data_IF_358835132579
#
_entry.id   IF_358835132579
#
_cell.length_a   1.000
_cell.length_b   1.000
_cell.length_c   1.000
_cell.angle_alpha   90.00
_cell.angle_beta   90.00
_cell.angle_gamma   90.00
#
_symmetry.space_group_name_H-M   'P 1'
#
loop_
_entity.id
_entity.type
_entity.pdbx_description
1 polymer ?
#
# COMPACT_ATOMS: atom_id res chain seq x y z
N UNK A 1 -19.05 8.59 -6.16
CA UNK A 1 -18.62 7.18 -6.77
C UNK A 1 -18.80 6.43 -5.09
N UNK A 2 -18.62 5.04 -5.48
CA UNK A 2 -19.01 3.75 -4.32
C UNK A 2 -17.06 3.48 -4.39
N UNK A 3 -16.54 4.04 -3.70
CA UNK A 3 -14.88 3.44 -3.16
C UNK A 3 -15.14 2.49 -2.16
N UNK A 4 -14.40 1.68 -2.44
CA UNK A 4 -13.62 0.39 -1.23
C UNK A 4 -12.06 0.22 -1.30
N UNK A 5 -11.48 -0.07 0.08
CA UNK A 5 -10.49 0.29 0.44
C UNK A 5 -9.57 -0.09 -0.61
N UNK A 6 -9.64 -0.92 -1.41
CA UNK A 6 -8.77 -1.13 -2.82
C UNK A 6 -8.65 -0.05 -3.78
N UNK A 7 -9.78 0.43 -3.70
CA UNK A 7 -9.95 1.66 -4.90
C UNK A 7 -8.91 2.86 -4.32
N UNK A 8 -8.97 2.97 -3.01
CA UNK A 8 -7.53 3.90 -2.84
C UNK A 8 -6.16 3.26 -3.17
N UNK A 9 -5.50 2.51 -2.99
CA UNK A 9 -4.50 1.98 -3.03
C UNK A 9 -4.16 1.73 -4.70
N UNK A 10 -5.40 1.60 -5.47
CA UNK A 10 -5.49 1.44 -6.91
C UNK A 10 -5.15 3.03 -7.27
N UNK A 11 -5.94 3.60 -6.92
CA UNK A 11 -5.44 5.20 -7.32
C UNK A 11 -4.65 6.00 -6.91
N UNK A 12 -3.86 5.55 -5.70
CA UNK A 12 -2.21 5.75 -5.33
C UNK A 12 -1.14 5.19 -6.58
N UNK A 13 -1.42 3.71 -7.22
CA UNK A 13 -1.02 2.87 -7.92
C UNK A 13 -1.05 4.08 -9.10
N UNK A 14 -2.39 3.68 -9.86
CA UNK A 14 -2.00 4.69 -11.09
C UNK A 14 -1.68 6.19 -11.24
N UNK A 15 -1.25 6.90 -9.91
CA UNK A 15 -0.65 8.16 -9.85
C UNK A 15 0.70 7.79 -10.01
N UNK A 16 1.04 6.91 -9.27
CA UNK A 16 2.75 6.71 -9.34
C UNK A 16 3.18 5.87 -10.86
N UNK A 17 2.19 4.99 -11.20
CA UNK A 17 2.26 4.79 -12.99
C UNK A 17 2.33 5.51 -14.20
N UNK A 18 1.43 6.50 -13.61
CA UNK A 18 1.34 7.85 -14.45
C UNK A 18 2.63 8.69 -14.98
N UNK A 19 3.18 8.77 -13.65
CA UNK A 19 4.38 9.38 -13.65
C UNK A 19 5.84 8.51 -14.42
N UNK A 20 5.16 7.50 -14.59
CA UNK A 20 6.16 6.54 -15.27
C UNK A 20 6.67 5.90 -13.69
N UNK A 21 6.35 5.30 -13.15
CA UNK A 21 7.17 4.78 -11.53
C UNK A 21 6.51 3.18 -11.71
N UNK A 22 7.43 2.50 -11.05
CA UNK A 22 7.33 0.76 -10.92
C UNK A 22 5.70 0.67 -10.73
N UNK A 23 4.81 0.08 -11.40
CA UNK A 23 4.16 -0.79 -10.61
C UNK A 23 3.84 -2.01 -9.55
N UNK A 24 3.10 -1.36 -8.77
CA UNK A 24 3.16 -2.34 -7.77
C UNK A 24 2.98 -3.48 -7.89
N UNK A 25 3.99 -4.28 -7.37
CA UNK A 25 4.08 -5.83 -7.71
C UNK A 25 2.65 -7.13 -7.03
N UNK A 26 2.79 -8.03 -7.69
CA UNK A 26 1.49 -8.59 -7.10
C UNK A 26 1.54 -9.26 -5.99
N UNK A 27 3.00 -9.65 -5.59
CA UNK A 27 3.39 -10.00 -4.22
C UNK A 27 2.63 -9.02 -3.40
N UNK A 28 2.99 -7.26 -3.75
CA UNK A 28 2.26 -6.39 -3.01
C UNK A 28 0.70 -6.50 -2.49
N UNK A 29 0.40 -6.61 -3.43
CA UNK A 29 -1.96 -7.27 -3.55
C UNK A 29 -1.66 -8.09 -3.00
N UNK A 30 -0.91 -9.30 -2.89
CA UNK A 30 -1.44 -10.80 -2.33
C UNK A 30 -0.90 -10.64 -0.76
N UNK A 31 0.01 -9.82 -0.51
CA UNK A 31 0.28 -10.21 1.15
C UNK A 31 0.11 -8.97 2.11
N UNK A 32 -0.21 -7.57 1.33
CA UNK A 32 -0.38 -6.17 2.45
C UNK A 32 -1.59 -6.54 2.84
N UNK A 33 -1.49 -6.18 4.18
CA UNK A 33 -2.83 -5.92 5.03
C UNK A 33 -3.01 -4.15 4.53
N UNK A 34 -4.36 -3.93 4.04
CA UNK A 34 -5.14 -2.90 3.60
C UNK A 34 -6.66 -2.40 4.79
N UNK A 35 -7.17 -3.13 5.25
CA UNK A 35 -8.26 -2.97 6.27
C UNK A 35 -8.14 -3.89 7.38
N UNK A 36 -8.63 -3.91 8.41
CA UNK A 36 -8.68 -4.17 9.88
C UNK A 36 -9.38 -5.79 9.32
N UNK A 37 -8.23 -6.80 9.91
CA UNK A 37 -9.13 -7.88 9.79
C UNK A 37 -10.18 -8.10 10.75
N UNK A 38 -10.98 -8.84 10.37
CA UNK A 38 -12.27 -8.81 11.12
C UNK A 38 -12.65 -10.39 11.80
N UNK A 39 -11.57 -11.04 11.50
CA UNK A 39 -11.19 -12.69 12.55
C UNK A 39 -11.02 -12.55 13.92
N UNK A 40 -10.67 -11.56 14.60
CA UNK A 40 -10.78 -11.41 15.87
C UNK A 40 -8.86 -10.92 16.06
N UNK A 41 -7.82 -10.89 15.00
CA UNK A 41 -6.65 -10.55 15.15
C UNK A 41 -6.39 -9.34 15.40
N UNK A 42 -5.93 -9.42 16.80
CA UNK A 42 -5.16 -7.89 17.02
C UNK A 42 -4.08 -7.41 16.23
N UNK A 43 -3.77 -6.18 15.96
CA UNK A 43 -2.97 -5.73 14.62
C UNK A 43 -2.87 -4.05 14.90
N UNK A 44 -1.61 -3.58 15.26
CA UNK A 44 -0.98 -2.53 15.30
C UNK A 44 -1.87 -1.77 13.92
N UNK A 45 -2.66 -0.51 14.27
CA UNK A 45 -3.36 0.02 12.79
C UNK A 45 -2.62 1.34 12.14
N UNK A 46 -1.46 1.64 12.97
CA UNK A 46 -0.75 2.30 12.72
C UNK A 46 0.25 2.67 11.36
N UNK A 47 -0.53 3.37 10.04
CA UNK A 47 0.18 2.84 9.14
C UNK A 47 1.60 2.90 8.76
N UNK A 48 2.04 1.79 7.78
CA UNK A 48 3.79 1.76 7.68
C UNK A 48 3.39 1.02 6.26
N UNK A 49 5.06 0.67 5.96
CA UNK A 49 4.74 -0.14 4.35
C UNK A 49 6.86 -0.46 5.18
N UNK A 50 6.83 -1.82 4.18
CA UNK A 50 7.86 -2.80 4.98
C UNK A 50 9.00 -3.68 3.37
N UNK A 51 9.54 -3.01 3.76
CA UNK A 51 10.58 -4.00 3.05
C UNK A 51 11.33 -5.09 3.46
N UNK A 52 10.84 -6.67 2.74
CA UNK A 52 11.62 -7.64 3.71
C UNK A 52 13.21 -7.44 3.16
N UNK A 53 13.63 -7.13 2.33
CA UNK A 53 15.55 -7.24 2.15
C UNK A 53 15.66 -7.95 1.37
N UNK A 54 14.76 -8.42 -0.14
CA UNK A 54 14.99 -9.52 -0.27
C UNK A 54 14.87 -9.86 -2.27
N UNK A 55 14.57 -7.48 -2.21
CA UNK A 55 14.25 -7.33 -3.62
C UNK A 55 12.79 -7.95 -4.13
N UNK A 56 12.10 -8.46 -3.52
CA UNK A 56 10.71 -9.12 -4.22
C UNK A 56 9.69 -8.93 -3.39
N UNK A 57 10.06 -8.53 -2.25
CA UNK A 57 8.88 -8.65 -1.16
C UNK A 57 8.46 -7.68 -0.56
N UNK A 58 7.68 -6.51 -1.04
CA UNK A 58 7.34 -5.33 -0.29
C UNK A 58 6.11 -5.25 0.23
N UNK A 59 5.49 -4.42 1.32
CA UNK A 59 4.17 -4.76 1.66
C UNK A 59 3.87 -3.61 2.22
N UNK A 60 2.30 -3.17 2.05
CA UNK A 60 1.50 -1.98 3.35
C UNK A 60 0.87 -2.69 4.54
N UNK A 61 0.85 -1.93 5.64
CA UNK A 61 0.04 -2.58 6.34
C UNK A 61 -0.41 -1.02 7.41
N UNK A 62 -1.54 -1.20 6.58
CA UNK A 62 -2.20 -0.17 7.57
C UNK A 62 -4.18 -0.41 7.39
N UNK A 63 -5.25 -0.01 8.32
CA UNK A 63 -6.40 -0.68 8.72
C UNK A 63 -6.77 0.92 8.28
N UNK A 64 -7.03 0.79 7.06
CA UNK A 64 -7.64 1.87 5.71
C UNK A 64 -8.71 1.79 6.35
N UNK A 65 -9.59 3.23 5.70
CA UNK A 65 -10.57 3.79 5.60
C UNK A 65 -11.38 4.44 4.80
N UNK A 66 -12.05 4.66 4.21
CA UNK A 66 -12.93 5.17 2.86
C UNK A 66 -12.86 7.00 3.20
N UNK A 67 -11.41 7.13 3.62
CA UNK A 67 -11.71 9.12 3.55
C UNK A 67 -10.42 9.67 2.80
N UNK A 68 -10.76 10.24 2.84
CA UNK A 68 -9.65 11.51 1.90
C UNK A 68 -8.55 11.77 2.81
N UNK A 69 -8.17 11.56 3.74
CA UNK A 69 -7.36 11.68 4.84
C UNK A 69 -6.36 10.28 4.86
N UNK A 70 -7.36 9.35 4.73
CA UNK A 70 -6.76 7.55 4.47
C UNK A 70 -6.56 7.87 2.80
N UNK A 71 -6.60 8.42 1.89
CA UNK A 71 -6.27 8.48 0.52
C UNK A 71 -4.94 9.13 0.50
N UNK A 72 -4.51 10.08 1.18
CA UNK A 72 -3.00 10.83 1.50
C UNK A 72 -2.50 10.08 1.82
N UNK A 73 -2.28 9.45 2.98
CA UNK A 73 -2.04 8.41 4.33
C UNK A 73 -1.45 7.11 2.90
N UNK A 74 -2.77 6.72 2.13
CA UNK A 74 -2.06 5.16 1.11
C UNK A 74 -0.90 5.92 -0.02
N UNK A 75 -0.71 7.68 -0.33
CA UNK A 75 -0.23 8.01 -1.26
C UNK A 75 1.47 8.19 -0.48
N UNK A 76 1.42 8.42 1.12
CA UNK A 76 2.79 8.60 1.53
C UNK A 76 3.21 7.15 1.83
N UNK A 77 2.36 5.55 2.27
CA UNK A 77 3.05 4.94 2.37
C UNK A 77 3.22 4.04 0.97
N UNK A 78 2.67 4.50 0.18
CA UNK A 78 3.02 3.71 -1.60
C UNK A 78 4.35 4.39 -1.56
N UNK A 79 4.48 6.07 -1.19
CA UNK A 79 5.86 6.71 -1.66
C UNK A 79 6.64 5.95 -1.17
N UNK A 80 6.82 4.87 0.30
CA UNK A 80 7.62 4.40 0.66
C UNK A 80 8.23 3.20 0.18
N UNK A 81 7.29 2.08 -0.81
CA UNK A 81 7.13 1.04 -1.01
C UNK A 81 7.49 1.93 -2.58
N UNK A 82 7.08 2.45 -3.78
CA UNK A 82 8.06 2.89 -4.41
C UNK A 82 9.77 3.30 -4.27
N UNK A 83 9.66 4.19 -3.53
CA UNK A 83 11.09 3.95 -3.04
C UNK A 83 12.10 2.68 -2.94
N UNK A 84 11.29 1.94 -2.22
CA UNK A 84 11.89 0.50 -2.38
C UNK A 84 12.18 -0.45 -3.23
N UNK A 85 11.01 0.24 -3.98
CA UNK A 85 11.28 -0.75 -5.69
C UNK A 85 12.27 -0.09 -5.83
N UNK A 86 13.07 1.13 -5.94
CA UNK A 86 13.52 1.91 -6.99
C UNK A 86 15.28 1.27 -6.41
N UNK A 87 15.48 1.28 -5.32
CA UNK A 87 16.85 0.88 -5.02
C UNK A 87 17.13 -0.92 -4.55
N UNK A 88 16.28 -1.57 -5.20
CA UNK A 88 16.38 -2.83 -4.71
C UNK A 88 17.03 -3.58 -5.63
N UNK A 89 18.13 -3.54 -5.94
CA UNK A 89 19.16 -3.94 -6.76
C UNK A 89 20.82 -3.63 -6.44
#
# INVERSE_FOLDING_TARGET
QNYGVLDLFKTADDFFKSLGMIQMPESFWNKSLFEKPTDGREVICHASAWDFGNGKDFRIKQCTEVTAEHLDTVHHEMGHVEYYLQYKD
#
